data_IF_234201635998
#
_entry.id   IF_234201635998
#
_cell.length_a   1.000
_cell.length_b   1.000
_cell.length_c   1.000
_cell.angle_alpha   90.00
_cell.angle_beta   90.00
_cell.angle_gamma   90.00
#
_symmetry.space_group_name_H-M   'P 1'
#
loop_
_entity.id
_entity.type
_entity.pdbx_description
1 polymer ?
#
# COMPACT_ATOMS: atom_id res chain seq x y z
N UNK A 1 46.02 16.61 -26.16
CA UNK A 1 45.37 15.18 -25.19
C UNK A 1 45.86 13.78 -25.95
N UNK A 2 46.54 13.20 -25.04
CA UNK A 2 47.15 11.59 -25.79
C UNK A 2 45.99 10.90 -25.89
N UNK A 3 45.57 10.06 -26.52
CA UNK A 3 44.63 9.08 -26.98
C UNK A 3 44.32 8.59 -25.60
N UNK A 4 45.32 7.82 -25.38
CA UNK A 4 44.98 7.08 -23.90
C UNK A 4 44.39 7.89 -22.94
N UNK A 5 44.77 9.02 -22.87
CA UNK A 5 44.36 10.26 -21.57
C UNK A 5 42.33 10.52 -21.57
N UNK A 6 42.26 10.78 -23.06
CA UNK A 6 40.67 10.42 -23.70
C UNK A 6 39.81 9.88 -23.14
N UNK A 7 40.18 8.19 -23.49
CA UNK A 7 39.76 6.98 -23.94
C UNK A 7 39.92 7.33 -21.68
N UNK A 8 40.63 6.96 -20.85
CA UNK A 8 40.26 7.07 -19.56
C UNK A 8 38.99 8.29 -19.01
N UNK A 9 39.09 9.29 -19.34
CA UNK A 9 38.30 9.91 -19.42
C UNK A 9 36.88 9.71 -19.58
N UNK A 10 36.47 9.35 -21.00
CA UNK A 10 35.49 8.55 -20.82
C UNK A 10 35.13 7.41 -20.61
N UNK A 11 35.70 6.33 -20.09
CA UNK A 11 35.78 5.31 -19.06
C UNK A 11 35.00 5.66 -17.73
N UNK A 12 35.46 6.36 -16.97
CA UNK A 12 35.49 7.46 -15.59
C UNK A 12 34.23 7.75 -15.54
N UNK A 13 33.88 8.78 -16.79
CA UNK A 13 32.31 9.17 -17.11
C UNK A 13 31.30 8.08 -17.37
N UNK A 14 31.49 7.23 -18.09
CA UNK A 14 30.79 5.94 -18.07
C UNK A 14 30.17 5.93 -16.98
N UNK A 15 31.24 5.38 -15.64
CA UNK A 15 30.81 4.54 -14.70
C UNK A 15 30.62 5.69 -13.63
N UNK A 16 30.99 6.67 -13.96
CA UNK A 16 29.76 7.84 -13.32
C UNK A 16 28.55 7.69 -13.20
N UNK A 17 28.04 7.51 -14.48
CA UNK A 17 26.47 8.13 -15.22
C UNK A 17 25.99 6.72 -15.16
N UNK A 18 26.73 5.56 -14.77
CA UNK A 18 26.02 3.97 -14.34
C UNK A 18 25.70 4.35 -12.92
N UNK A 19 27.07 4.48 -12.65
CA UNK A 19 26.86 4.94 -10.41
C UNK A 19 25.57 6.00 -10.25
N UNK A 20 25.03 6.97 -10.62
CA UNK A 20 24.11 7.73 -10.84
C UNK A 20 23.25 7.21 -10.79
N UNK A 21 22.94 5.95 -11.78
CA UNK A 21 21.66 5.64 -12.50
C UNK A 21 21.48 4.79 -11.75
N UNK A 22 22.50 4.16 -11.09
CA UNK A 22 21.98 2.82 -10.12
C UNK A 22 21.67 3.55 -8.56
N UNK A 23 22.51 4.53 -7.79
CA UNK A 23 21.38 5.67 -7.12
C UNK A 23 19.93 5.90 -7.33
N UNK A 24 19.71 6.40 -8.54
CA UNK A 24 18.56 6.68 -8.99
C UNK A 24 17.54 5.72 -8.94
N UNK A 25 17.89 4.69 -9.16
CA UNK A 25 16.72 3.24 -8.74
C UNK A 25 16.86 3.17 -7.77
N UNK A 26 18.06 3.36 -6.75
CA UNK A 26 18.05 2.96 -4.99
C UNK A 26 17.37 3.86 -4.33
N UNK A 27 17.12 5.00 -5.12
CA UNK A 27 15.90 6.12 -4.48
C UNK A 27 14.90 5.84 -4.81
N UNK A 28 14.53 5.18 -5.80
CA UNK A 28 13.04 4.95 -6.07
C UNK A 28 12.68 4.00 -5.52
N UNK A 29 13.43 3.49 -4.82
CA UNK A 29 12.93 1.98 -4.12
C UNK A 29 12.79 2.25 -2.36
N UNK A 30 14.18 2.95 -1.87
CA UNK A 30 14.16 3.53 -0.87
C UNK A 30 12.96 5.04 -0.48
N UNK A 31 12.36 5.55 -1.16
CA UNK A 31 12.02 6.73 -1.12
C UNK A 31 10.65 6.74 -1.88
N UNK A 32 10.50 5.76 -2.43
CA UNK A 32 8.62 5.22 -2.63
C UNK A 32 7.92 5.36 -1.80
N UNK A 33 6.95 6.31 -1.74
CA UNK A 33 5.76 6.30 -0.60
C UNK A 33 4.90 5.21 -0.66
N UNK A 34 4.61 4.67 0.29
CA UNK A 34 3.98 3.56 0.29
C UNK A 34 2.40 3.97 -0.13
N UNK A 35 1.61 2.84 -0.37
CA UNK A 35 0.21 2.92 -1.06
C UNK A 35 -0.77 2.47 0.07
N UNK A 36 -1.49 3.69 -0.02
CA UNK A 36 -2.58 3.64 1.16
C UNK A 36 -3.97 2.49 0.17
N UNK A 37 -4.05 1.46 0.78
CA UNK A 37 -4.94 0.59 -0.11
C UNK A 37 -6.27 0.66 1.00
N UNK A 38 -7.50 1.77 0.00
CA UNK A 38 -8.88 1.93 0.95
C UNK A 38 -9.39 0.88 0.15
N UNK A 39 -10.00 0.01 1.00
CA UNK A 39 -10.60 -1.43 0.29
C UNK A 39 -11.79 -0.60 -0.22
N UNK A 40 -12.98 0.28 -0.14
CA UNK A 40 -14.11 0.69 -0.38
C UNK A 40 -14.07 2.07 -0.52
N UNK A 41 -14.29 2.75 -1.42
CA UNK A 41 -14.86 4.22 -1.37
C UNK A 41 -16.04 4.45 -0.06
N UNK A 42 -16.13 5.31 0.61
CA UNK A 42 -17.06 5.56 1.33
C UNK A 42 -18.32 6.99 0.57
N UNK A 43 -19.35 6.51 0.83
CA UNK A 43 -20.79 7.46 0.32
C UNK A 43 -20.35 8.45 1.05
N UNK A 44 -20.19 9.53 0.76
CA UNK A 44 -19.91 11.24 1.16
C UNK A 44 -21.59 11.16 1.91
N UNK A 45 -21.06 12.52 3.05
CA UNK A 45 -22.91 12.88 3.56
C UNK A 45 -23.41 13.35 2.72
N UNK A 46 -24.88 14.01 2.70
CA UNK A 46 -25.96 15.06 1.96
C UNK A 46 -25.08 16.28 1.42
N UNK A 47 -24.19 16.89 2.37
CA UNK A 47 -23.56 18.01 2.09
C UNK A 47 -22.45 18.02 1.46
N UNK A 48 -22.03 16.82 0.78
CA UNK A 48 -20.41 16.45 0.24
C UNK A 48 -19.36 17.04 1.11
N UNK A 49 -19.57 16.24 2.45
CA UNK A 49 -18.58 16.18 3.49
C UNK A 49 -18.17 14.49 3.51
N UNK A 50 -16.50 14.07 3.71
CA UNK A 50 -16.98 12.74 3.82
C UNK A 50 -16.76 12.24 4.63
N UNK A 51 -18.08 10.82 5.41
CA UNK A 51 -18.13 10.41 6.45
C UNK A 51 -17.31 10.27 7.42
N UNK A 52 -16.31 9.65 7.07
CA UNK A 52 -14.69 9.61 7.28
C UNK A 52 -13.82 10.16 7.13
N UNK A 53 -12.99 10.80 7.89
CA UNK A 53 -11.55 11.77 7.27
C UNK A 53 -10.84 10.88 6.56
N UNK A 54 -11.01 10.59 5.68
CA UNK A 54 -9.51 9.69 5.06
C UNK A 54 -8.55 10.97 4.75
N UNK A 55 -8.86 11.90 4.97
CA UNK A 55 -7.43 12.43 4.32
C UNK A 55 -6.48 12.60 4.90
N UNK A 56 -6.85 12.10 6.67
CA UNK A 56 -5.51 12.09 7.07
C UNK A 56 -4.47 10.71 6.80
N UNK A 57 -5.14 9.39 6.85
CA UNK A 57 -4.63 8.57 5.90
C UNK A 57 -3.95 9.21 4.81
N UNK A 58 -3.88 10.09 3.79
CA UNK A 58 -2.74 10.39 2.95
C UNK A 58 -1.53 10.79 3.13
N UNK A 59 -1.04 11.20 4.79
CA UNK A 59 -0.01 11.27 5.39
C UNK A 59 0.82 10.37 5.91
N UNK A 60 0.02 8.74 5.20
CA UNK A 60 1.30 7.39 5.37
C UNK A 60 1.25 6.80 3.94
N UNK A 61 1.01 7.47 3.21
CA UNK A 61 1.23 7.01 1.82
C UNK A 61 -0.20 7.68 0.59
N UNK A 62 0.40 7.24 -0.59
CA UNK A 62 -0.88 7.52 -1.94
C UNK A 62 -2.21 6.78 -1.77
N UNK A 63 -2.72 7.50 -1.61
CA UNK A 63 -4.29 6.78 -1.86
C UNK A 63 -4.66 6.45 -2.71
N UNK A 64 -5.24 4.83 -2.85
CA UNK A 64 -5.81 4.05 -3.99
C UNK A 64 -6.97 3.30 -3.37
N UNK A 65 -8.09 3.54 -4.08
CA UNK A 65 -9.44 3.01 -3.76
C UNK A 65 -9.55 1.32 -4.42
N UNK A 66 -9.66 0.75 -4.04
CA UNK A 66 -9.76 -1.01 -4.38
C UNK A 66 -11.54 -0.55 -5.77
N UNK A 67 -11.84 -0.96 -4.51
CA UNK A 67 -13.28 -0.95 -5.07
C UNK A 67 -14.75 0.57 -4.93
N UNK A 68 -15.37 0.64 -5.69
CA UNK A 68 -16.55 1.90 -5.95
C UNK A 68 -17.31 2.08 -4.59
N UNK A 69 -18.27 2.54 -3.96
CA UNK A 69 -19.17 2.83 -2.82
C UNK A 69 -20.55 1.73 -3.34
N UNK A 70 -20.95 1.21 -2.61
CA UNK A 70 -22.27 0.32 -2.56
C UNK A 70 -21.66 -0.88 -3.49
N UNK A 71 -20.46 -1.11 -3.50
CA UNK A 71 -19.91 -2.99 -4.15
C UNK A 71 -20.27 -3.97 -3.29
N UNK A 72 -21.13 -4.67 -3.57
CA UNK A 72 -21.09 -5.80 -2.86
C UNK A 72 -21.10 -7.32 -2.53
N UNK A 73 -21.03 -8.18 -2.45
CA UNK A 73 -21.09 -9.79 -2.66
C UNK A 73 -22.43 -10.31 -2.23
N UNK A 74 -22.75 -10.52 -3.45
CA UNK A 74 -24.36 -10.69 -3.46
C UNK A 74 -25.28 -12.20 -3.30
N UNK A 75 -24.26 -12.72 -4.30
CA UNK A 75 -24.51 -14.33 -4.85
C UNK A 75 -23.31 -15.57 -4.98
N UNK A 76 -22.43 -14.54 -5.72
CA UNK A 76 -21.32 -15.26 -5.92
C UNK A 76 -19.65 -13.99 -5.62
N UNK A 77 -18.62 -14.73 -4.84
CA UNK A 77 -17.66 -13.96 -4.77
C UNK A 77 -16.57 -13.63 -5.64
N UNK A 78 -16.46 -14.82 -6.64
CA UNK A 78 -15.50 -15.39 -7.87
C UNK A 78 -15.19 -14.10 -8.41
N UNK A 79 -16.14 -12.77 -9.05
CA UNK A 79 -15.68 -11.40 -9.85
C UNK A 79 -15.41 -10.93 -8.84
N UNK A 80 -15.75 -10.44 -7.73
CA UNK A 80 -15.04 -9.59 -7.11
C UNK A 80 -13.34 -9.84 -6.51
N UNK A 81 -13.19 -11.32 -6.26
CA UNK A 81 -12.25 -11.67 -5.90
C UNK A 81 -11.18 -11.36 -6.74
N UNK A 82 -11.36 -12.03 -8.19
CA UNK A 82 -10.53 -11.49 -9.68
C UNK A 82 -10.14 -9.96 -9.25
N UNK A 83 -11.42 -9.11 -9.19
CA UNK A 83 -11.01 -8.15 -9.11
C UNK A 83 -9.94 -7.18 -8.16
N UNK A 84 -10.38 -7.52 -6.90
CA UNK A 84 -9.84 -7.10 -6.11
C UNK A 84 -8.07 -8.04 -6.04
N UNK A 85 -7.78 -8.88 -6.53
CA UNK A 85 -6.60 -9.95 -6.75
C UNK A 85 -5.44 -8.87 -7.78
N UNK A 86 -6.69 -8.34 -8.99
CA UNK A 86 -5.93 -7.37 -9.78
C UNK A 86 -5.51 -6.10 -9.35
N UNK A 87 -6.32 -5.25 -8.39
CA UNK A 87 -6.17 -4.51 -7.85
C UNK A 87 -4.54 -4.23 -7.03
N UNK A 88 -4.89 -5.70 -6.25
CA UNK A 88 -4.06 -5.68 -5.21
C UNK A 88 -2.38 -6.11 -5.81
N UNK A 89 -2.40 -7.01 -7.12
CA UNK A 89 -1.52 -7.57 -7.82
C UNK A 89 -0.05 -6.51 -7.30
N UNK A 90 0.11 -5.32 -6.75
CA UNK A 90 1.72 -4.71 -6.72
C UNK A 90 1.75 -4.49 -5.36
N UNK A 91 0.90 -4.90 -4.55
CA UNK A 91 0.88 -4.84 -2.64
C UNK A 91 2.43 -5.61 -1.65
N UNK A 92 2.72 -4.78 -1.36
CA UNK A 92 3.89 -4.82 -0.82
C UNK A 92 3.67 -4.79 1.27
N UNK A 93 4.35 -5.31 1.74
CA UNK A 93 4.89 -5.17 2.95
C UNK A 93 4.74 -3.29 3.50
N UNK A 94 5.25 -2.85 3.35
CA UNK A 94 5.50 -1.33 3.41
C UNK A 94 4.19 -0.64 3.32
N UNK A 95 3.43 -1.65 1.97
CA UNK A 95 1.90 -0.50 2.05
C UNK A 95 1.10 -0.70 3.29
N UNK A 96 -0.24 -0.41 3.25
CA UNK A 96 -1.20 -0.13 4.19
C UNK A 96 -2.37 -0.64 3.59
N UNK A 97 -2.95 -1.01 4.22
CA UNK A 97 -4.52 -1.32 4.09
C UNK A 97 -5.44 -0.99 5.22
N UNK A 98 -6.98 -0.14 4.33
CA UNK A 98 -7.97 0.99 5.15
C UNK A 98 -8.71 0.17 5.36
N UNK A 99 -9.25 -0.68 6.24
CA UNK A 99 -10.61 -0.89 5.97
C UNK A 99 -11.98 -0.33 6.07
N UNK A 100 -12.56 -0.21 4.95
CA UNK A 100 -13.60 0.34 4.90
C UNK A 100 -14.58 0.06 3.70
N UNK A 101 -16.22 -0.37 4.50
CA UNK A 101 -17.04 -0.59 3.47
C UNK A 101 -17.30 -1.55 4.10
N UNK A 102 -18.26 -2.69 3.50
CA UNK A 102 -18.83 -3.78 3.66
C UNK A 102 -17.96 -5.01 4.14
N UNK A 103 -17.80 -5.18 5.24
CA UNK A 103 -18.02 -6.44 6.13
C UNK A 103 -16.89 -7.61 5.24
N UNK A 104 -17.85 -8.05 4.73
CA UNK A 104 -17.71 -9.29 3.61
C UNK A 104 -16.37 -9.17 3.08
N UNK A 105 -16.82 -7.81 2.12
CA UNK A 105 -15.55 -7.67 1.40
C UNK A 105 -14.11 -6.90 2.51
N UNK A 106 -13.78 -6.46 3.26
CA UNK A 106 -12.90 -6.29 3.70
C UNK A 106 -12.60 -7.89 4.23
N UNK A 107 -13.08 -8.74 4.73
CA UNK A 107 -12.86 -9.87 5.24
C UNK A 107 -11.86 -10.72 3.92
N UNK A 108 -12.44 -10.35 2.89
CA UNK A 108 -12.00 -11.30 1.66
C UNK A 108 -10.57 -10.15 1.37
N UNK A 109 -10.59 -8.88 1.56
CA UNK A 109 -9.34 -8.16 1.07
C UNK A 109 -8.28 -8.68 2.08
N UNK A 110 -8.33 -8.64 3.45
CA UNK A 110 -7.81 -9.13 4.21
C UNK A 110 -7.07 -10.32 3.95
N UNK A 111 -7.93 -11.21 3.50
CA UNK A 111 -7.52 -12.55 3.36
C UNK A 111 -6.60 -12.71 1.89
N UNK A 112 -7.18 -12.04 0.81
CA UNK A 112 -5.83 -12.22 -0.22
C UNK A 112 -4.55 -11.25 0.17
N UNK A 113 -4.52 -10.10 0.94
CA UNK A 113 -3.40 -9.44 1.10
C UNK A 113 -2.36 -10.46 2.09
N UNK A 114 -3.16 -11.14 2.98
CA UNK A 114 -2.42 -12.31 3.53
C UNK A 114 -2.15 -13.29 2.80
N UNK A 115 -2.53 -14.10 1.84
CA UNK A 115 -1.92 -14.46 1.06
C UNK A 115 -1.03 -13.65 0.08
N UNK A 116 -0.92 -13.04 -0.24
CA UNK A 116 -0.01 -11.91 -1.20
C UNK A 116 1.46 -11.89 -0.19
N UNK A 117 1.25 -11.33 1.21
CA UNK A 117 2.55 -11.17 2.03
C UNK A 117 2.61 -12.41 2.70
N UNK A 118 2.46 -13.36 2.45
CA UNK A 118 2.53 -14.68 3.66
C UNK A 118 2.34 -14.10 4.96
N UNK A 119 0.95 -13.40 5.59
CA UNK A 119 0.79 -12.69 6.52
C UNK A 119 1.07 -11.94 7.40
N UNK A 120 2.07 -11.18 6.86
CA UNK A 120 2.56 -10.27 7.06
C UNK A 120 1.92 -8.68 6.46
N UNK A 121 1.92 -7.55 6.96
CA UNK A 121 0.98 -6.74 6.42
C UNK A 121 0.81 -5.65 7.59
N UNK A 122 0.61 -4.38 7.05
CA UNK A 122 0.39 -3.00 7.76
C UNK A 122 -1.41 -2.24 7.72
N UNK A 123 -2.37 -2.40 8.64
CA UNK A 123 -3.38 -1.69 8.63
C UNK A 123 -3.38 -0.21 9.02
N UNK A 124 -4.59 0.74 8.71
CA UNK A 124 -4.15 1.89 9.45
C UNK A 124 -5.64 1.62 10.09
N UNK A 125 -5.97 1.90 11.25
CA UNK A 125 -7.10 2.48 11.62
C UNK A 125 -7.03 3.70 12.45
N UNK A 126 -8.15 3.88 12.58
CA UNK A 126 -8.86 5.54 12.70
C UNK A 126 -8.94 5.17 14.44
N UNK A 127 -8.61 6.35 14.79
CA UNK A 127 -8.49 6.75 16.21
C UNK A 127 -9.62 7.47 16.92
N UNK A 128 -10.62 7.01 17.22
CA UNK A 128 -11.99 7.85 17.62
C UNK A 128 -11.69 9.40 18.18
N UNK A 129 -10.92 8.83 19.37
CA UNK A 129 -10.85 9.57 20.69
C UNK A 129 -9.82 10.57 20.15
N UNK A 130 -8.19 10.12 19.27
CA UNK A 130 -7.64 10.93 19.36
C UNK A 130 -7.53 11.46 17.84
N UNK A 131 -8.66 11.46 16.86
CA UNK A 131 -8.69 11.89 15.59
C UNK A 131 -7.68 11.78 14.75
N UNK A 132 -6.94 10.47 15.15
CA UNK A 132 -5.93 9.95 13.90
C UNK A 132 -5.72 9.27 13.50
N UNK A 133 -5.37 8.32 12.13
CA UNK A 133 -4.84 7.12 11.92
C UNK A 133 -3.54 6.57 12.29
N UNK A 134 -3.39 5.40 13.29
CA UNK A 134 -2.14 4.65 13.24
C UNK A 134 -1.91 3.56 12.85
N UNK A 135 -1.19 2.79 12.72
CA UNK A 135 -0.73 2.41 11.67
C UNK A 135 -0.57 0.75 12.81
N UNK A 136 -1.24 -0.40 12.31
CA UNK A 136 -1.01 -1.91 12.96
C UNK A 136 -0.37 -3.09 12.13
N UNK A 137 0.83 -3.15 12.41
CA UNK A 137 1.25 -4.51 11.91
C UNK A 137 1.19 -6.04 12.12
N UNK A 138 0.16 -6.58 11.13
CA UNK A 138 -0.01 -7.11 11.19
C UNK A 138 1.07 -8.71 10.81
N UNK A 139 0.89 -9.86 11.92
CA UNK A 139 2.10 -10.65 11.60
C UNK A 139 1.55 -11.96 11.83
N UNK A 140 0.88 -13.08 11.52
CA UNK A 140 -0.19 -14.38 11.72
C UNK A 140 0.74 -14.92 12.21
N UNK A 141 1.57 -15.15 12.01
CA UNK A 141 2.95 -16.38 12.58
C UNK A 141 3.11 -15.65 14.25
N UNK A 142 2.68 -14.67 14.67
CA UNK A 142 3.09 -14.22 16.32
C UNK A 142 2.30 -14.68 16.72
N UNK A 143 3.09 -15.45 17.62
CA UNK A 143 2.44 -15.87 19.04
C UNK A 143 2.50 -14.84 20.11
N UNK A 144 1.30 -14.81 20.43
CA UNK A 144 1.48 -14.06 21.68
C UNK A 144 1.49 -14.45 22.69
N UNK A 145 1.89 -13.76 23.98
CA UNK A 145 1.98 -14.33 25.10
C UNK A 145 1.05 -14.37 25.84
N UNK A 146 0.96 -16.08 26.10
CA UNK A 146 -0.32 -16.16 26.52
C UNK A 146 -0.20 -16.30 27.94
N UNK A 147 -0.42 -15.32 28.91
CA UNK A 147 -0.28 -15.37 30.41
C UNK A 147 -1.22 -16.17 31.14
N UNK A 148 -1.73 -17.51 31.34
CA UNK A 148 -1.99 -18.38 32.08
C UNK A 148 -1.83 -17.98 33.59
#
# INVERSE_FOLDING_TARGET
MKVKEYVQLQNQLEKTEKFLDDLDELDKYAFSKPTVYVVQEIPGTKEGKPKINIMGAANYGTLKFLLPELSQIIFSPGPLIFKLRKALKDFKQGDYLLLTGDPAIIGVTCSIVSDITNGKYNLLKWDKQERKYYPIEINLYERGKINE
#
